data_IF_764410864329
#
_entry.id   IF_764410864329
#
_cell.length_a   1.000
_cell.length_b   1.000
_cell.length_c   1.000
_cell.angle_alpha   90.00
_cell.angle_beta   90.00
_cell.angle_gamma   90.00
#
_symmetry.space_group_name_H-M   'P 1'
#
loop_
_entity.id
_entity.type
_entity.pdbx_description
1 polymer ?
#
# COMPACT_ATOMS: atom_id res chain seq x y z
N UNK A 1 -21.64 1.38 -43.03
CA UNK A 1 -21.28 1.99 -41.78
C UNK A 1 -19.92 2.26 -41.58
N UNK A 2 -19.39 3.56 -41.42
CA UNK A 2 -18.40 4.60 -41.71
C UNK A 2 -16.96 3.97 -40.48
N UNK A 3 -15.82 3.53 -41.64
CA UNK A 3 -14.51 3.26 -41.21
C UNK A 3 -14.35 4.38 -40.30
N UNK A 4 -14.78 5.23 -40.17
CA UNK A 4 -14.34 6.67 -39.42
C UNK A 4 -14.54 6.38 -37.44
N UNK A 5 -15.92 5.17 -37.89
CA UNK A 5 -15.92 5.18 -36.27
C UNK A 5 -15.47 4.07 -35.61
N UNK A 6 -14.30 3.46 -36.26
CA UNK A 6 -13.95 1.92 -35.66
C UNK A 6 -12.23 3.11 -34.84
N UNK A 7 -11.93 3.94 -35.73
CA UNK A 7 -10.42 5.10 -35.19
C UNK A 7 -11.15 5.67 -34.25
N UNK A 8 -12.18 6.00 -33.61
CA UNK A 8 -12.59 6.91 -32.35
C UNK A 8 -12.53 6.04 -31.05
N UNK A 9 -13.07 4.99 -31.01
CA UNK A 9 -13.14 4.05 -30.46
C UNK A 9 -11.27 3.86 -29.70
N UNK A 10 -10.44 3.67 -30.85
CA UNK A 10 -9.34 2.89 -30.36
C UNK A 10 -8.10 4.34 -29.08
N UNK A 11 -8.52 5.61 -29.93
CA UNK A 11 -7.78 6.64 -28.91
C UNK A 11 -8.32 6.88 -27.30
N UNK A 12 -9.78 6.29 -27.39
CA UNK A 12 -10.17 6.29 -26.09
C UNK A 12 -9.07 5.37 -24.51
N UNK A 13 -8.91 4.51 -25.17
CA UNK A 13 -8.37 3.41 -24.60
C UNK A 13 -7.08 3.09 -24.31
N UNK A 14 -6.31 4.51 -24.15
CA UNK A 14 -5.05 4.85 -24.01
C UNK A 14 -4.92 5.78 -23.30
N UNK A 15 -5.66 6.36 -22.13
CA UNK A 15 -5.55 7.02 -21.24
C UNK A 15 -5.91 6.46 -19.73
N UNK A 16 -5.96 5.17 -19.71
CA UNK A 16 -5.58 4.72 -18.64
C UNK A 16 -4.18 4.09 -17.71
N UNK A 17 -3.56 5.41 -18.65
CA UNK A 17 -2.26 5.87 -17.88
C UNK A 17 -2.14 5.99 -16.23
N UNK A 18 -2.36 5.28 -15.04
CA UNK A 18 -2.94 5.44 -13.89
C UNK A 18 -1.25 5.95 -13.24
N UNK A 19 -1.04 7.03 -13.36
CA UNK A 19 0.17 7.96 -12.67
C UNK A 19 -0.47 7.85 -11.20
N UNK A 20 0.58 7.06 -10.32
CA UNK A 20 0.71 6.88 -8.54
C UNK A 20 0.29 8.42 -8.53
N UNK A 21 -0.44 8.98 -7.53
CA UNK A 21 -1.16 10.19 -6.88
C UNK A 21 -0.86 10.08 -5.48
N UNK A 22 -0.25 10.97 -5.04
CA UNK A 22 0.13 11.09 -3.29
C UNK A 22 -0.62 10.26 -2.33
N UNK A 23 -1.84 10.81 -2.71
CA UNK A 23 -3.52 9.48 -2.29
C UNK A 23 -2.74 8.30 -1.98
N UNK A 24 -2.22 7.70 -3.16
CA UNK A 24 -2.15 6.29 -3.33
C UNK A 24 -0.74 5.78 -2.40
N UNK A 25 0.64 6.85 -2.61
CA UNK A 25 1.68 6.86 -1.56
C UNK A 25 1.36 6.81 -0.58
N UNK A 26 0.25 7.73 0.30
CA UNK A 26 0.02 7.85 1.88
C UNK A 26 -1.04 6.74 1.55
N UNK A 27 -1.92 6.12 1.34
CA UNK A 27 -2.23 4.70 1.54
C UNK A 27 -1.63 2.99 1.09
N UNK A 28 -0.55 3.30 0.87
CA UNK A 28 0.74 2.12 0.68
C UNK A 28 1.61 2.47 2.03
N UNK A 29 1.80 3.84 2.53
CA UNK A 29 2.41 3.93 3.13
C UNK A 29 1.90 3.39 5.04
N UNK A 30 0.64 3.40 4.78
CA UNK A 30 -0.46 3.09 6.00
C UNK A 30 -0.75 2.28 6.14
N UNK A 31 -0.86 1.38 5.01
CA UNK A 31 -0.96 0.48 4.95
C UNK A 31 0.13 -0.69 4.95
N UNK A 32 1.57 -0.53 5.15
CA UNK A 32 2.64 -1.23 5.33
C UNK A 32 3.21 -1.49 6.63
N UNK A 33 2.89 0.15 7.10
CA UNK A 33 2.98 0.65 8.80
C UNK A 33 1.82 -0.45 9.46
N UNK A 34 0.87 -0.53 9.32
CA UNK A 34 -0.23 -1.15 9.87
C UNK A 34 0.56 -2.82 9.87
N UNK A 35 1.19 -3.32 8.71
CA UNK A 35 1.40 -4.87 8.54
C UNK A 35 2.95 -4.99 9.46
N UNK A 36 3.60 -4.17 9.61
CA UNK A 36 4.51 -3.95 10.31
C UNK A 36 4.51 -3.94 11.74
N UNK A 37 3.40 -3.80 12.54
CA UNK A 37 2.86 -3.39 13.38
C UNK A 37 2.20 -4.44 13.83
N UNK A 38 1.21 -5.79 12.69
CA UNK A 38 1.29 -6.77 13.17
C UNK A 38 2.22 -7.76 13.52
N UNK A 39 2.86 -7.38 12.69
CA UNK A 39 4.31 -8.41 12.72
C UNK A 39 5.07 -8.45 13.58
N UNK A 40 5.05 -7.22 14.29
CA UNK A 40 5.81 -7.01 15.47
C UNK A 40 4.79 -7.25 16.53
N UNK A 41 3.52 -7.46 16.94
CA UNK A 41 2.52 -7.49 18.22
C UNK A 41 2.29 -8.73 17.85
N UNK A 42 2.37 -9.90 16.98
CA UNK A 42 2.27 -11.13 16.88
C UNK A 42 2.91 -11.88 16.34
N UNK A 43 3.31 -12.61 17.54
CA UNK A 43 4.99 -13.46 17.53
C UNK A 43 4.20 -14.82 16.46
N UNK A 44 2.59 -15.53 16.95
CA UNK A 44 2.31 -16.53 16.17
C UNK A 44 2.04 -16.11 14.67
N UNK A 45 2.65 -16.62 13.50
CA UNK A 45 2.49 -16.09 12.22
C UNK A 45 0.82 -16.55 11.53
N UNK A 46 0.10 -17.30 12.35
CA UNK A 46 -1.37 -17.18 11.79
C UNK A 46 -1.99 -16.32 12.08
N UNK A 47 -2.04 -15.82 13.66
CA UNK A 47 -2.47 -14.46 13.95
C UNK A 47 -1.84 -13.28 13.63
N UNK A 48 -0.74 -13.10 13.26
CA UNK A 48 -0.01 -11.86 12.27
C UNK A 48 -0.59 -11.60 10.72
N UNK A 49 -0.67 -13.26 10.11
CA UNK A 49 -1.19 -13.32 8.74
C UNK A 49 -3.01 -12.36 8.94
N UNK A 50 -3.51 -13.07 9.88
CA UNK A 50 -4.81 -12.17 10.33
C UNK A 50 -5.00 -10.93 10.14
N UNK A 51 -4.70 -10.18 11.18
CA UNK A 51 -4.18 -9.38 11.33
C UNK A 51 -3.38 -8.43 10.14
N UNK A 52 -2.54 -9.25 9.03
CA UNK A 52 -2.43 -8.09 7.93
C UNK A 52 -3.41 -8.24 6.86
N UNK A 53 -4.08 -9.90 6.84
CA UNK A 53 -5.30 -9.07 5.98
C UNK A 53 -6.59 -8.36 6.80
N UNK A 54 -6.81 -8.02 7.98
CA UNK A 54 -7.40 -6.69 7.90
C UNK A 54 -6.72 -5.43 7.87
N UNK A 55 -5.27 -5.50 8.00
CA UNK A 55 -4.81 -4.13 7.25
C UNK A 55 -4.80 -3.73 5.61
N UNK A 56 -5.06 -4.80 4.83
CA UNK A 56 -5.52 -4.66 3.43
C UNK A 56 -6.78 -3.96 3.44
N UNK A 57 -8.30 -4.23 4.45
CA UNK A 57 -8.98 -4.33 4.28
C UNK A 57 -9.07 -3.13 4.78
N UNK A 58 -8.75 -2.51 5.49
CA UNK A 58 -9.49 -1.37 6.34
C UNK A 58 -8.18 -0.21 5.58
N UNK A 59 -7.25 -0.36 4.29
CA UNK A 59 -7.00 0.71 3.36
C UNK A 59 -7.18 0.74 2.52
N UNK A 60 -8.55 -0.48 1.90
CA UNK A 60 -9.10 -0.86 1.00
C UNK A 60 -8.05 -1.39 -0.47
N UNK A 61 -6.94 -2.11 0.32
CA UNK A 61 -6.46 -2.76 0.09
C UNK A 61 -6.61 -4.27 -0.80
N UNK A 62 -6.50 -5.15 -2.00
CA UNK A 62 -6.58 -6.48 -1.94
C UNK A 62 -5.10 -6.33 -1.96
N UNK A 63 -4.27 -7.76 -1.41
CA UNK A 63 -3.10 -8.56 -1.72
C UNK A 63 -2.32 -8.01 -3.02
N UNK A 64 -3.44 -8.54 -3.88
CA UNK A 64 -2.61 -7.86 -4.95
C UNK A 64 -2.23 -6.92 -5.59
N UNK A 65 -3.17 -5.90 -5.42
CA UNK A 65 -3.00 -4.35 -5.38
C UNK A 65 -1.95 -3.76 -4.85
N UNK A 66 -2.14 -4.00 -3.60
CA UNK A 66 -0.70 -4.00 -2.62
C UNK A 66 0.79 -4.32 -3.17
N UNK A 67 0.87 -5.25 -3.88
CA UNK A 67 1.98 -6.34 -4.16
C UNK A 67 2.49 -5.15 -5.20
N UNK A 68 0.78 -4.89 -6.11
CA UNK A 68 1.72 -4.21 -8.01
C UNK A 68 2.27 -2.91 -7.04
N UNK A 69 1.43 -2.12 -6.40
CA UNK A 69 2.02 -0.49 -5.31
C UNK A 69 3.25 -0.99 -5.03
N UNK A 70 3.63 -2.26 -4.39
CA UNK A 70 5.09 -2.65 -3.27
C UNK A 70 5.94 -2.62 -4.71
N UNK A 71 5.65 -3.12 -5.63
CA UNK A 71 6.54 -3.21 -6.90
C UNK A 71 6.78 -1.86 -7.82
N UNK A 72 5.97 -1.07 -7.82
CA UNK A 72 5.99 0.06 -8.19
C UNK A 72 6.85 1.14 -7.42
N UNK A 73 6.64 1.30 -6.14
CA UNK A 73 7.82 1.69 -5.14
C UNK A 73 9.43 1.24 -4.91
N UNK A 74 9.42 0.25 -5.27
CA UNK A 74 10.60 -0.59 -5.13
C UNK A 74 11.32 -0.48 -6.17
N UNK A 75 10.84 0.18 -7.77
CA UNK A 75 11.61 0.86 -8.49
C UNK A 75 12.68 2.06 -8.52
N UNK A 76 11.92 2.67 -7.42
CA UNK A 76 13.32 3.61 -7.18
C UNK A 76 13.80 3.62 -6.03
N UNK A 77 14.63 2.53 -5.59
CA UNK A 77 15.30 1.85 -4.22
C UNK A 77 16.01 3.66 -3.44
N UNK A 78 15.99 4.45 -3.69
CA UNK A 78 16.19 5.68 -3.32
C UNK A 78 14.95 6.47 -2.20
N UNK A 79 13.86 6.52 -3.36
CA UNK A 79 12.89 7.02 -2.96
C UNK A 79 11.61 5.96 -1.82
N UNK A 80 12.60 4.96 -1.98
CA UNK A 80 11.87 3.46 -1.38
C UNK A 80 12.20 3.54 -0.22
N UNK A 81 13.54 3.91 0.16
CA UNK A 81 14.67 4.16 1.31
C UNK A 81 14.18 4.99 2.61
N UNK A 82 13.68 6.14 1.51
CA UNK A 82 12.74 7.28 2.79
C UNK A 82 11.47 6.54 2.87
N UNK A 83 10.78 6.12 2.14
CA UNK A 83 9.33 5.84 2.32
C UNK A 83 9.39 4.70 3.44
N UNK A 84 10.16 4.00 3.82
CA UNK A 84 10.72 3.21 4.61
C UNK A 84 10.84 3.12 5.93
N UNK A 85 11.20 4.21 5.64
CA UNK A 85 11.98 5.35 6.89
C UNK A 85 10.86 5.71 7.55
N UNK A 86 9.74 6.13 6.76
CA UNK A 86 8.61 6.78 7.23
C UNK A 86 7.69 5.80 7.77
N UNK A 87 7.70 4.79 7.34
CA UNK A 87 7.38 3.57 7.70
C UNK A 87 7.31 3.32 9.03
N UNK A 88 8.73 2.97 9.38
CA UNK A 88 9.82 2.51 10.47
C UNK A 88 9.27 3.59 11.87
N UNK A 89 9.52 4.84 11.47
CA UNK A 89 9.10 5.44 12.32
C UNK A 89 7.59 5.91 12.90
N UNK A 90 6.73 6.03 11.68
CA UNK A 90 5.14 6.53 12.57
C UNK A 90 4.91 4.45 12.97
N UNK A 91 5.45 3.70 12.95
CA UNK A 91 4.95 2.11 13.33
C UNK A 91 5.51 2.20 14.62
N UNK A 92 6.96 2.60 15.04
CA UNK A 92 7.25 2.52 16.33
C UNK A 92 6.41 3.54 17.34
N UNK A 93 6.13 4.64 16.99
CA UNK A 93 5.56 5.74 17.38
C UNK A 93 4.17 4.88 17.97
N UNK A 94 3.66 4.20 16.85
CA UNK A 94 1.85 3.91 17.20
C UNK A 94 2.45 2.55 18.26
N UNK A 95 3.68 2.32 18.06
CA UNK A 95 3.79 0.64 19.12
C UNK A 95 3.94 1.22 20.45
N UNK A 96 4.68 2.31 20.49
CA UNK A 96 5.07 2.78 21.78
C UNK A 96 3.50 3.57 22.47
N UNK A 97 2.34 4.22 21.74
CA UNK A 97 1.40 4.44 22.21
C UNK A 97 0.32 3.43 22.64
N UNK A 98 0.50 2.49 22.40
CA UNK A 98 0.09 1.03 21.97
C UNK A 98 0.27 0.10 23.83
N UNK A 99 1.57 0.45 23.91
CA UNK A 99 2.06 0.28 24.73
C UNK A 99 1.92 0.61 26.11
N UNK A 100 2.17 2.55 26.29
CA UNK A 100 1.91 3.29 26.99
C UNK A 100 0.23 3.02 27.64
N UNK A 101 -0.89 2.63 26.91
CA UNK A 101 -2.49 2.11 27.09
C UNK A 101 -2.54 1.36 27.66
N UNK A 102 -1.72 0.42 27.68
CA UNK A 102 -1.76 -1.09 28.49
C UNK A 102 -1.31 -1.11 30.24
N UNK A 103 -0.70 0.53 30.63
CA UNK A 103 -0.34 0.35 31.97
C UNK A 103 -1.26 1.16 32.39
#
# INVERSE_FOLDING_TARGET
MSKFSLLFCSVFMLFIACSHSDDDRERFIRTYKDILIARERYQDTSVANTEVKKAYKKNQYTEQTFFEDWKYYTQDPKEFLIMMDTIRSRAQQDLMRLDKGKK
#
